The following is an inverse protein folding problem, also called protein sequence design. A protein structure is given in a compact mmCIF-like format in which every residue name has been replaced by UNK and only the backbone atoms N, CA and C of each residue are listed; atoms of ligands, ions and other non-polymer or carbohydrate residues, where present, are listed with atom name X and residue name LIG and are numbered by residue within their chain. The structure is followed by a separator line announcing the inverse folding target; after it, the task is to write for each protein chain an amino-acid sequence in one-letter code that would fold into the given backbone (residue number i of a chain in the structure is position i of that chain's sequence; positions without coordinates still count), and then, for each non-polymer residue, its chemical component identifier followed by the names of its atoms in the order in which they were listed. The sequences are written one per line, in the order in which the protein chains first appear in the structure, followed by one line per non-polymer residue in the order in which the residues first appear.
data_IF_807337484885
#
_entry.id   IF_807337484885
#
_cell.length_a   1.000
_cell.length_b   1.000
_cell.length_c   1.000
_cell.angle_alpha   90.00
_cell.angle_beta   90.00
_cell.angle_gamma   90.00
#
_symmetry.space_group_name_H-M   'P 1'
#
loop_
_entity.id
_entity.type
_entity.pdbx_description
1 polymer ?
#
# COMPACT_ATOMS: atom_id res chain seq x y z
N UNK A 1 -25.58 6.30 -10.29
CA UNK A 1 -24.38 5.06 -9.35
C UNK A 1 -23.66 6.43 -8.83
N UNK A 2 -23.51 6.55 -7.35
CA UNK A 2 -22.56 7.11 -6.92
C UNK A 2 -21.06 6.55 -6.61
N UNK A 3 -20.42 7.46 -7.72
CA UNK A 3 -18.97 6.75 -7.95
C UNK A 3 -18.26 7.03 -6.95
N UNK A 4 -17.02 6.02 -6.40
CA UNK A 4 -16.30 6.72 -5.34
C UNK A 4 -15.49 6.96 -5.88
N UNK A 5 -15.33 8.48 -5.27
CA UNK A 5 -13.97 9.58 -5.95
C UNK A 5 -12.54 9.00 -5.68
N UNK A 6 -12.66 8.33 -4.68
CA UNK A 6 -11.11 7.54 -4.30
C UNK A 6 -10.35 6.39 -4.84
N UNK A 7 -11.58 6.35 -5.84
CA UNK A 7 -10.84 5.14 -6.71
C UNK A 7 -11.39 5.56 -8.42
N UNK A 8 -12.22 6.55 -8.89
CA UNK A 8 -12.90 7.50 -9.96
C UNK A 8 -12.09 8.48 -10.25
N UNK A 9 -11.13 8.67 -11.26
CA UNK A 9 -10.33 9.68 -11.50
C UNK A 9 -10.97 10.79 -12.38
N UNK A 10 -11.76 12.04 -11.17
CA UNK A 10 -12.53 12.76 -11.50
C UNK A 10 -12.36 13.72 -10.33
N UNK A 11 -12.34 14.78 -10.68
CA UNK A 11 -12.13 16.33 -9.95
C UNK A 11 -12.97 17.59 -10.68
N UNK A 12 -13.68 18.43 -10.38
CA UNK A 12 -13.48 19.80 -10.70
C UNK A 12 -13.87 20.21 -12.56
N UNK A 13 -15.22 19.13 -13.03
CA UNK A 13 -15.20 19.27 -14.01
C UNK A 13 -14.30 18.69 -15.20
N UNK A 14 -12.99 17.84 -14.96
CA UNK A 14 -12.31 16.67 -15.30
C UNK A 14 -12.03 15.54 -14.87
N UNK A 15 -12.20 14.64 -16.52
CA UNK A 15 -12.28 13.28 -15.74
C UNK A 15 -10.85 12.75 -17.00
N UNK A 16 -10.23 10.79 -16.32
CA UNK A 16 -10.26 10.47 -17.63
C UNK A 16 -10.69 10.05 -18.46
N UNK A 17 -10.15 10.44 -19.57
CA UNK A 17 -10.53 9.35 -21.53
C UNK A 17 -11.44 8.56 -21.06
N UNK A 18 -11.06 7.56 -19.77
CA UNK A 18 -11.69 6.12 -20.03
C UNK A 18 -13.16 6.23 -19.28
N UNK A 19 -13.33 7.52 -18.74
CA UNK A 19 -14.84 7.92 -18.29
C UNK A 19 -15.58 8.51 -18.97
N UNK A 20 -15.09 8.66 -20.15
CA UNK A 20 -16.30 9.63 -21.69
C UNK A 20 -17.17 8.97 -21.75
N UNK A 21 -18.53 9.05 -21.42
CA UNK A 21 -19.94 8.19 -21.76
C UNK A 21 -20.24 7.60 -20.43
N UNK A 22 -19.13 7.64 -19.38
CA UNK A 22 -20.13 7.14 -17.89
C UNK A 22 -20.07 8.15 -16.93
N UNK A 23 -19.64 9.56 -16.88
CA UNK A 23 -19.54 10.41 -16.07
C UNK A 23 -19.50 11.14 -16.88
N UNK A 24 -20.16 12.74 -16.83
CA UNK A 24 -20.01 13.85 -17.07
C UNK A 24 -18.84 14.75 -16.46
N UNK A 25 -18.16 15.31 -17.44
CA UNK A 25 -16.96 15.89 -17.33
C UNK A 25 -17.02 17.11 -18.64
N UNK A 26 -16.84 18.54 -18.16
CA UNK A 26 -16.11 19.30 -18.90
C UNK A 26 -14.87 19.19 -19.89
N UNK A 27 -14.40 18.27 -19.17
CA UNK A 27 -12.82 17.86 -19.87
C UNK A 27 -12.42 16.24 -20.13
N UNK A 28 -11.94 15.68 -20.82
CA UNK A 28 -11.54 14.41 -21.00
C UNK A 28 -9.78 14.07 -21.21
N UNK A 29 -9.14 13.90 -20.21
CA UNK A 29 -7.83 13.99 -20.75
C UNK A 29 -7.12 12.46 -20.21
N UNK A 30 -6.12 12.23 -21.73
CA UNK A 30 -5.62 11.17 -21.72
C UNK A 30 -4.29 11.57 -20.31
N UNK A 31 -4.24 10.37 -19.36
CA UNK A 31 -3.16 10.08 -18.53
C UNK A 31 -2.14 9.85 -18.92
N UNK A 32 -0.88 10.53 -18.39
CA UNK A 32 1.03 10.60 -18.37
C UNK A 32 0.82 9.65 -17.32
N UNK A 33 1.41 8.14 -17.79
CA UNK A 33 2.09 7.47 -16.73
C UNK A 33 3.21 8.20 -16.09
N UNK A 34 3.62 8.38 -14.89
CA UNK A 34 4.76 8.22 -14.26
C UNK A 34 5.36 7.49 -12.77
N UNK A 35 6.50 7.35 -12.66
CA UNK A 35 7.04 6.26 -11.07
C UNK A 35 6.94 7.10 -10.46
N UNK A 36 7.23 6.80 -8.82
CA UNK A 36 7.36 6.88 -7.64
C UNK A 36 9.27 7.00 -7.76
N UNK A 37 9.75 7.91 -7.79
CA UNK A 37 11.44 7.88 -7.72
C UNK A 37 11.87 7.82 -6.29
N UNK A 38 10.80 8.25 -5.47
CA UNK A 38 11.20 8.61 -3.87
C UNK A 38 11.30 7.15 -3.16
N UNK A 39 11.62 6.57 -2.00
CA UNK A 39 11.35 5.79 -1.28
C UNK A 39 9.78 5.18 -0.96
N UNK A 40 9.02 5.92 -0.74
CA UNK A 40 7.81 6.04 -0.64
C UNK A 40 7.11 7.49 -0.75
N UNK A 41 6.02 8.23 -1.38
CA UNK A 41 5.33 9.24 -1.17
C UNK A 41 3.60 9.22 -1.14
N UNK A 42 3.42 10.50 -0.02
CA UNK A 42 2.04 10.58 -0.02
C UNK A 42 0.93 10.45 -1.22
N UNK A 43 0.03 9.91 -1.45
CA UNK A 43 -1.18 10.17 -1.78
C UNK A 43 -2.74 10.63 -0.71
N UNK A 44 -2.69 11.86 -1.27
CA UNK A 44 -3.17 13.21 -0.64
C UNK A 44 -4.77 13.51 -0.66
N UNK A 45 -5.80 13.82 -0.25
CA UNK A 45 -7.29 14.54 -0.19
C UNK A 45 -7.13 15.88 -1.23
N UNK A 46 -5.99 16.38 -1.00
CA UNK A 46 -5.36 18.10 -1.57
C UNK A 46 -4.04 18.45 -1.91
N UNK A 47 -4.01 19.59 -2.93
CA UNK A 47 -2.49 19.69 -3.18
C UNK A 47 -2.02 20.55 -1.94
N UNK A 48 -1.97 19.94 -1.26
CA UNK A 48 -1.15 20.83 0.18
C UNK A 48 -0.04 19.49 1.26
N UNK A 49 0.98 19.84 1.15
CA UNK A 49 1.07 19.08 2.62
C UNK A 49 0.31 18.78 3.34
N UNK A 50 0.13 19.56 3.82
CA UNK A 50 -1.07 19.43 5.71
C UNK A 50 -2.36 18.98 4.83
N UNK A 51 -2.90 18.47 4.03
CA UNK A 51 -3.61 18.12 3.70
C UNK A 51 -3.61 16.66 4.22
N UNK A 52 -4.82 15.71 4.34
CA UNK A 52 -4.81 14.14 4.49
C UNK A 52 -4.07 13.47 3.81
N UNK A 53 -2.99 12.34 4.27
CA UNK A 53 -2.50 11.65 3.49
C UNK A 53 -3.89 10.05 3.70
N UNK A 54 -3.71 10.21 2.61
CA UNK A 54 -5.10 8.81 2.12
C UNK A 54 -4.29 7.51 2.06
N UNK A 55 -3.10 7.75 1.58
CA UNK A 55 -2.50 6.32 0.98
C UNK A 55 -0.99 7.26 0.69
N UNK A 56 0.15 5.75 0.29
CA UNK A 56 0.47 6.09 -0.08
C UNK A 56 1.17 5.64 -1.73
N UNK A 57 2.36 6.14 -2.90
CA UNK A 57 3.52 5.59 -3.59
C UNK A 57 4.73 4.72 -3.25
N UNK A 58 4.89 3.50 -3.27
CA UNK A 58 6.04 3.41 -2.90
C UNK A 58 6.94 3.23 -4.36
N UNK A 59 8.46 3.22 -4.38
CA UNK A 59 8.93 3.23 -4.81
C UNK A 59 8.91 2.34 -6.18
N UNK A 60 8.95 2.84 -7.42
CA UNK A 60 9.38 2.32 -8.46
C UNK A 60 7.24 1.92 -9.30
N UNK A 61 6.42 2.05 -8.47
CA UNK A 61 5.08 2.07 -8.59
C UNK A 61 4.31 3.29 -9.21
N UNK A 62 3.55 3.06 -10.24
CA UNK A 62 3.35 3.88 -11.36
C UNK A 62 1.75 4.72 -10.76
N UNK A 63 1.68 5.80 -11.78
CA UNK A 63 0.68 7.09 -11.17
C UNK A 63 0.09 7.41 -12.49
N UNK A 64 -0.77 7.28 -12.74
CA UNK A 64 -1.38 7.95 -14.14
C UNK A 64 -1.94 9.50 -13.87
N UNK A 65 -1.14 10.28 -14.04
CA UNK A 65 -1.37 11.72 -14.03
C UNK A 65 -2.17 12.22 -14.67
N UNK A 66 -3.63 12.48 -14.26
CA UNK A 66 -4.34 13.62 -15.30
C UNK A 66 -4.12 15.20 -14.92
N UNK A 67 -3.60 15.38 -14.41
CA UNK A 67 -3.36 17.10 -14.30
C UNK A 67 -2.05 17.32 -13.16
N UNK A 68 -1.51 18.59 -13.27
CA UNK A 68 -0.12 19.20 -12.61
C UNK A 68 -1.19 20.10 -12.63
N UNK A 69 -0.66 20.46 -11.48
CA UNK A 69 -0.51 22.03 -10.24
C UNK A 69 0.26 22.35 -9.51
N UNK A 70 1.15 23.09 -9.96
CA UNK A 70 2.42 23.43 -9.36
C UNK A 70 3.00 22.32 -8.95
N UNK A 71 3.33 22.70 -7.59
CA UNK A 71 3.93 21.23 -7.14
C UNK A 71 3.79 19.89 -7.45
N UNK A 72 1.84 19.84 -7.49
CA UNK A 72 1.16 18.56 -7.00
C UNK A 72 0.89 17.59 -8.61
N UNK A 73 0.74 16.64 -8.57
CA UNK A 73 0.09 16.12 -9.65
C UNK A 73 -0.88 15.08 -9.05
N UNK A 74 -2.20 15.71 -9.74
CA UNK A 74 -3.84 14.46 -9.87
C UNK A 74 -3.69 13.88 -10.56
N UNK A 75 -4.18 12.53 -10.10
CA UNK A 75 -4.03 11.19 -10.91
C UNK A 75 -4.66 10.07 -10.09
N UNK A 76 -3.92 8.80 -10.60
CA UNK A 76 -4.34 7.73 -9.94
C UNK A 76 -3.27 6.73 -10.18
N UNK A 77 -2.97 5.97 -8.90
CA UNK A 77 -2.26 4.86 -8.78
C UNK A 77 -2.57 3.82 -9.44
N UNK A 78 -1.74 3.39 -10.60
CA UNK A 78 -2.44 2.07 -11.07
C UNK A 78 -1.64 1.07 -10.54
N UNK A 79 -1.87 0.33 -9.37
CA UNK A 79 -1.77 -0.64 -8.43
C UNK A 79 -3.37 -1.11 -8.20
N UNK A 80 -3.92 -0.09 -7.62
CA UNK A 80 -5.19 -0.43 -7.03
C UNK A 80 -6.20 0.72 -7.68
N UNK A 81 -6.12 1.52 -8.27
CA UNK A 81 -7.03 2.36 -8.52
C UNK A 81 -7.08 3.54 -7.63
N UNK A 82 -6.02 3.59 -6.46
CA UNK A 82 -6.68 4.94 -5.76
C UNK A 82 -6.06 6.33 -6.26
N UNK A 83 -7.20 7.38 -6.15
CA UNK A 83 -7.06 8.91 -6.78
C UNK A 83 -6.76 9.60 -5.12
N UNK A 84 -5.54 10.18 -6.36
CA UNK A 84 -5.56 11.55 -5.02
C UNK A 84 -4.52 13.04 -5.68
N UNK A 85 -3.48 13.79 -4.72
CA UNK A 85 -2.32 14.31 -5.11
C UNK A 85 -1.02 14.10 -4.75
N UNK A 86 0.36 13.80 -5.33
CA UNK A 86 1.48 13.33 -5.13
C UNK A 86 2.15 14.46 -5.34
N UNK A 87 3.25 14.92 -4.61
CA UNK A 87 4.06 15.51 -4.74
C UNK A 87 5.10 15.31 -6.30
N UNK A 88 5.45 15.86 -6.92
CA UNK A 88 5.58 16.49 -8.45
C UNK A 88 6.85 16.07 -8.15
N UNK A 89 7.53 16.60 -7.26
CA UNK A 89 9.00 16.35 -7.12
C UNK A 89 9.66 14.62 -6.80
N UNK A 90 8.48 13.78 -6.08
CA UNK A 90 9.21 12.50 -5.87
C UNK A 90 8.56 11.53 -6.92
N UNK A 91 8.19 12.29 -8.42
CA UNK A 91 8.18 11.09 -9.48
C UNK A 91 8.43 11.52 -10.56
N UNK A 92 9.25 10.71 -11.49
CA UNK A 92 10.13 10.68 -12.40
C UNK A 92 9.23 10.27 -13.56
N UNK A 93 9.55 10.19 -15.06
CA UNK A 93 9.46 9.87 -16.20
C UNK A 93 8.91 8.35 -15.55
N UNK A 94 8.03 7.59 -16.75
CA UNK A 94 8.24 5.95 -16.70
C UNK A 94 8.87 5.74 -16.94
N UNK A 95 9.82 4.53 -15.80
CA UNK A 95 10.90 3.75 -15.99
C UNK A 95 10.42 2.76 -16.98
N UNK A 96 11.46 1.73 -17.14
CA UNK A 96 11.63 0.20 -17.34
C UNK A 96 10.45 -0.18 -16.54
N UNK A 97 10.44 -1.10 -17.05
CA UNK A 97 8.90 -2.45 -16.56
C UNK A 97 9.61 -3.25 -15.96
N UNK A 98 9.14 -2.98 -14.16
CA UNK A 98 9.59 -3.28 -13.27
C UNK A 98 9.79 -5.17 -12.94
N UNK A 99 11.00 -5.97 -13.00
CA UNK A 99 11.34 -7.37 -13.36
C UNK A 99 11.28 -7.58 -12.08
N UNK A 100 11.66 -7.36 -10.80
CA UNK A 100 11.52 -8.15 -9.31
C UNK A 100 10.77 -6.82 -8.52
N UNK A 101 10.12 -7.43 -7.39
CA UNK A 101 10.15 -6.64 -6.34
C UNK A 101 10.66 -6.78 -5.29
N UNK A 102 10.70 -5.84 -4.06
CA UNK A 102 11.54 -6.30 -3.22
C UNK A 102 10.65 -7.00 -2.05
N UNK A 103 11.06 -7.96 -1.54
CA UNK A 103 10.59 -9.20 -0.61
C UNK A 103 11.56 -9.31 0.69
N UNK A 104 11.91 -8.74 0.99
CA UNK A 104 12.82 -7.91 2.52
C UNK A 104 11.35 -7.19 2.76
N UNK A 105 11.33 -7.08 4.29
CA UNK A 105 10.67 -6.25 4.68
C UNK A 105 11.24 -4.29 4.33
N UNK A 106 12.53 -4.46 4.46
CA UNK A 106 12.80 -3.09 4.17
C UNK A 106 14.31 -3.52 3.83
N UNK A 107 15.06 -2.77 2.70
CA UNK A 107 16.06 -2.79 2.09
C UNK A 107 17.14 -1.29 1.94
N UNK A 108 17.91 -1.63 1.72
CA UNK A 108 18.85 -0.13 0.81
C UNK A 108 19.32 -0.68 -0.10
N UNK A 109 19.15 0.79 -0.90
CA UNK A 109 20.32 0.90 -1.82
C UNK A 109 21.50 1.58 -2.04
N UNK A 110 22.90 1.57 -2.73
CA UNK A 110 23.66 1.82 -2.37
C UNK A 110 24.36 2.25 -4.00
N UNK A 111 24.98 3.27 -3.74
CA UNK A 111 25.44 4.19 -4.78
C UNK A 111 26.92 3.46 -5.80
N UNK A 112 27.56 2.36 -4.84
CA UNK A 112 28.32 1.68 -6.00
C UNK A 112 27.90 0.24 -5.55
N UNK A 113 28.93 -0.88 -6.29
CA UNK A 113 28.66 -2.36 -5.74
C UNK A 113 29.61 -2.57 -4.47
N UNK A 114 28.61 -1.83 -3.67
CA UNK A 114 29.30 -2.11 -2.44
C UNK A 114 28.61 -1.29 -1.08
N UNK A 115 28.21 -2.42 -0.03
CA UNK A 115 27.66 -1.75 1.05
C UNK A 115 28.32 -0.50 1.59
N UNK A 116 29.82 -0.44 2.02
CA UNK A 116 30.02 1.09 2.46
C UNK A 116 29.65 1.86 1.14
N UNK A 117 29.57 2.02 0.40
CA UNK A 117 28.99 3.26 -0.36
C UNK A 117 27.79 3.75 0.27
N UNK A 118 27.71 5.33 -0.47
CA UNK A 118 26.66 6.15 0.17
C UNK A 118 25.17 5.53 -0.01
N UNK A 119 24.28 4.76 1.13
CA UNK A 119 23.33 4.07 1.08
C UNK A 119 21.97 5.51 0.94
N UNK A 120 20.87 4.83 0.75
CA UNK A 120 19.77 5.58 0.37
C UNK A 120 18.47 4.36 0.79
N UNK A 121 17.38 5.05 0.99
CA UNK A 121 16.43 4.40 1.41
C UNK A 121 15.59 4.86 2.39
N UNK A 122 15.09 3.77 3.53
CA UNK A 122 14.85 2.64 3.32
C UNK A 122 14.23 2.48 2.00
N UNK A 123 13.95 1.15 1.25
CA UNK A 123 12.79 0.87 0.71
C UNK A 123 12.10 -0.16 0.71
N UNK A 124 10.82 -0.12 0.87
CA UNK A 124 9.69 -0.98 1.60
C UNK A 124 9.58 -2.54 0.61
N UNK A 125 9.09 -3.37 1.08
CA UNK A 125 8.53 -4.63 0.96
C UNK A 125 7.08 -4.24 -0.21
N UNK A 126 7.19 -5.07 -1.47
CA UNK A 126 5.96 -4.67 -2.20
C UNK A 126 6.86 -3.69 -3.44
N UNK A 127 7.92 -2.69 -2.96
CA UNK A 127 8.37 -1.39 -3.79
C UNK A 127 8.77 -2.49 -5.32
N UNK A 128 8.15 -1.54 -6.53
CA UNK A 128 8.77 -2.84 -7.85
C UNK A 128 9.85 -1.85 -8.39
N UNK A 129 10.72 -2.96 -8.80
CA UNK A 129 12.28 -2.28 -9.13
C UNK A 129 12.13 -3.16 -10.52
N UNK A 130 12.99 -2.17 -11.28
CA UNK A 130 13.86 -2.90 -12.67
C UNK A 130 15.78 -3.43 -12.28
N UNK A 131 15.71 -4.96 -12.06
CA UNK A 131 17.39 -5.29 -12.00
C UNK A 131 17.84 -5.05 -13.48
N UNK A 132 19.05 -4.34 -13.70
CA UNK A 132 20.17 -4.69 -15.07
C UNK A 132 20.98 -5.77 -14.77
N UNK A 133 21.38 -6.15 -13.67
CA UNK A 133 22.54 -7.25 -13.55
C UNK A 133 22.46 -7.67 -12.10
N UNK A 134 23.20 -8.65 -11.77
CA UNK A 134 23.46 -9.15 -10.12
C UNK A 134 24.72 -9.63 -10.41
N UNK A 135 25.26 -9.05 -9.63
CA UNK A 135 27.41 -8.90 -9.06
C UNK A 135 27.32 -9.06 -7.89
N UNK A 136 27.74 -10.76 -7.81
CA UNK A 136 27.64 -11.33 -6.38
C UNK A 136 26.64 -11.36 -5.36
N UNK A 137 26.86 -10.53 -4.02
CA UNK A 137 25.54 -9.87 -3.21
C UNK A 137 24.83 -9.15 -3.55
N UNK A 138 24.98 -8.58 -4.70
CA UNK A 138 24.41 -7.37 -5.03
C UNK A 138 23.75 -6.95 -6.72
N UNK A 139 22.66 -6.25 -6.52
CA UNK A 139 21.54 -6.05 -8.21
C UNK A 139 21.90 -4.50 -8.34
N UNK A 140 22.31 -4.40 -9.28
CA UNK A 140 21.53 -2.40 -9.94
C UNK A 140 20.62 -2.48 -10.08
N UNK A 141 20.08 -1.84 -9.52
CA UNK A 141 18.61 -1.54 -9.92
C UNK A 141 18.65 0.23 -10.49
N UNK A 142 18.17 0.03 -11.63
CA UNK A 142 17.44 1.78 -12.41
C UNK A 142 16.75 2.49 -11.29
N UNK A 143 17.48 3.64 -11.32
CA UNK A 143 17.19 4.81 -10.62
C UNK A 143 17.26 4.83 -8.90
N UNK A 144 17.93 3.56 -8.76
CA UNK A 144 18.00 3.09 -6.80
C UNK A 144 19.26 3.16 -7.09
N UNK A 145 20.36 2.16 -7.64
CA UNK A 145 21.84 2.36 -7.18
C UNK A 145 21.60 0.44 -7.00
N UNK A 146 22.62 0.04 -6.47
CA UNK A 146 22.59 -1.20 -5.84
C UNK A 146 22.23 -2.02 -4.41
N UNK A 147 21.16 -2.53 -4.68
CA UNK A 147 20.57 -3.54 -3.79
C UNK A 147 20.79 -5.06 -3.09
N UNK A 148 20.99 -5.29 -1.69
CA UNK A 148 21.23 -7.04 -1.57
C UNK A 148 20.01 -7.88 -2.55
N UNK A 149 20.75 -8.56 -3.41
CA UNK A 149 19.96 -9.38 -4.39
C UNK A 149 18.77 -10.10 -3.93
N UNK A 150 19.70 -10.97 -2.51
CA UNK A 150 17.97 -12.01 -1.78
C UNK A 150 17.49 -10.93 -1.13
N UNK A 151 17.43 -9.70 -1.31
CA UNK A 151 16.17 -8.96 -1.02
C UNK A 151 15.08 -8.77 -2.09
N UNK A 152 15.58 -8.69 -3.26
CA UNK A 152 14.72 -8.74 -4.45
C UNK A 152 14.32 -10.47 -4.46
N UNK A 153 13.28 -10.34 -5.25
CA UNK A 153 12.28 -11.57 -5.49
C UNK A 153 11.92 -11.14 -7.09
N UNK A 154 11.61 -12.23 -8.31
CA UNK A 154 11.14 -11.66 -9.48
C UNK A 154 9.84 -11.67 -9.76
N UNK A 155 9.01 -10.72 -10.27
CA UNK A 155 7.74 -10.60 -9.79
C UNK A 155 6.89 -11.97 -10.56
N UNK A 156 5.85 -12.18 -10.08
CA UNK A 156 5.27 -13.48 -10.36
C UNK A 156 5.93 -14.35 -9.39
N UNK A 157 6.88 -14.37 -8.36
CA UNK A 157 6.99 -15.30 -7.20
C UNK A 157 6.01 -14.52 -5.74
N UNK A 158 5.84 -15.25 -5.09
CA UNK A 158 4.64 -14.96 -4.17
C UNK A 158 5.06 -15.47 -3.31
N UNK A 159 5.14 -15.48 -1.90
CA UNK A 159 4.99 -15.63 -0.59
C UNK A 159 3.72 -16.54 -0.15
N UNK A 160 3.42 -17.10 0.46
CA UNK A 160 1.89 -18.22 0.53
C UNK A 160 1.28 -18.08 1.70
N UNK A 161 1.74 -17.40 3.17
CA UNK A 161 1.20 -16.99 4.12
C UNK A 161 1.49 -15.75 4.41
N UNK A 162 -0.07 -14.60 4.10
CA UNK A 162 0.27 -13.81 4.30
C UNK A 162 -0.07 -12.97 5.38
N UNK A 163 -0.71 -14.20 6.81
CA UNK A 163 -0.53 -13.76 8.12
C UNK A 163 0.89 -13.68 8.71
N UNK A 164 1.53 -14.23 7.70
CA UNK A 164 3.31 -14.97 8.41
C UNK A 164 3.87 -13.04 7.77
N UNK A 165 3.26 -12.39 6.47
CA UNK A 165 3.53 -11.42 6.18
C UNK A 165 3.77 -10.30 6.95
N UNK A 166 2.10 -10.36 7.43
CA UNK A 166 1.82 -8.83 8.55
C UNK A 166 2.90 -9.44 9.37
N UNK A 167 2.78 -10.21 10.55
CA UNK A 167 3.73 -10.65 11.42
C UNK A 167 5.12 -9.83 11.43
N UNK A 168 5.64 -9.90 10.40
CA UNK A 168 6.90 -9.53 10.40
C UNK A 168 7.03 -7.68 10.36
N UNK A 169 5.57 -7.25 10.23
CA UNK A 169 5.75 -5.29 10.91
C UNK A 169 5.13 -5.53 12.06
N UNK A 170 5.27 -6.63 12.53
CA UNK A 170 5.10 -6.09 14.70
C UNK A 170 6.15 -5.04 15.25
N UNK A 171 5.66 -4.13 15.53
CA UNK A 171 6.55 -2.79 16.02
C UNK A 171 6.76 -1.63 15.25
N UNK A 172 5.92 -1.54 13.83
CA UNK A 172 6.16 -1.09 12.98
C UNK A 172 4.84 0.35 13.86
N UNK A 173 5.73 1.80 14.04
CA UNK A 173 4.43 2.60 14.78
C UNK A 173 2.55 2.70 13.72
N UNK A 174 2.03 2.84 13.88
CA UNK A 174 1.08 3.41 13.42
C UNK A 174 0.92 4.47 12.86
N UNK A 175 0.87 4.81 11.51
CA UNK A 175 0.69 5.75 10.44
C UNK A 175 -0.70 5.98 9.76
N UNK A 176 -1.36 6.67 9.74
CA UNK A 176 -2.42 7.25 9.01
C UNK A 176 -1.96 7.08 7.43
N UNK A 177 -3.22 7.14 6.19
CA UNK A 177 -2.44 7.04 5.10
C UNK A 177 -1.15 5.83 5.01
N UNK A 178 -0.77 5.39 6.10
CA UNK A 178 0.69 4.85 5.24
C UNK A 178 0.62 3.77 5.17
N UNK A 179 1.42 2.94 4.72
CA UNK A 179 1.41 1.59 3.91
C UNK A 179 2.96 0.91 3.71
N UNK A 180 4.17 1.50 4.29
CA UNK A 180 5.31 2.11 4.22
C UNK A 180 6.00 0.79 5.59
N UNK A 181 7.19 0.17 5.37
CA UNK A 181 7.56 -1.06 6.35
C UNK A 181 7.90 0.05 7.70
N UNK A 182 8.42 1.42 7.67
CA UNK A 182 8.51 2.48 8.62
C UNK A 182 7.10 2.77 9.48
N UNK A 183 6.23 2.70 9.13
CA UNK A 183 4.64 3.06 9.14
C UNK A 183 3.81 2.89 8.68
N UNK A 184 2.52 2.16 8.87
CA UNK A 184 1.34 1.81 8.45
C UNK A 184 -0.08 2.14 8.89
N UNK A 185 -1.11 2.05 8.48
CA UNK A 185 -2.40 1.73 9.24
C UNK A 185 -2.43 0.42 8.76
N UNK A 186 -4.64 0.44 9.41
CA UNK A 186 -4.86 -1.03 9.25
C UNK A 186 -4.99 -1.63 8.41
N UNK A 187 -6.02 -0.97 7.29
CA UNK A 187 -5.35 -1.20 5.75
C UNK A 187 -4.34 -1.22 5.09
N UNK A 188 -3.42 -1.00 5.62
CA UNK A 188 -2.05 -0.36 4.72
C UNK A 188 -1.64 -2.17 4.75
N UNK A 189 -1.49 -2.37 6.51
CA UNK A 189 -0.81 -3.46 7.05
C UNK A 189 -1.89 -4.80 5.89
N UNK A 190 -3.16 -5.05 6.30
CA UNK A 190 -3.97 -5.99 5.09
C UNK A 190 -3.04 -5.92 3.38
N UNK A 191 -3.20 -5.04 2.95
CA UNK A 191 -3.01 -4.66 1.61
C UNK A 191 -1.15 -4.98 1.59
N UNK A 192 -0.80 -5.01 2.16
CA UNK A 192 0.66 -4.79 1.92
C UNK A 192 1.08 -6.80 2.24
N UNK A 193 0.64 -7.56 2.91
CA UNK A 193 0.50 -8.73 3.50
C UNK A 193 -0.04 -9.94 2.25
N UNK A 194 -1.19 -9.11 1.64
CA UNK A 194 -2.07 -9.85 0.15
C UNK A 194 -1.40 -9.70 -0.54
N UNK A 195 -0.58 -8.43 -0.94
CA UNK A 195 0.29 -8.42 -2.05
C UNK A 195 1.79 -9.07 -2.39
N UNK A 196 2.09 -9.27 -0.96
CA UNK A 196 3.25 -9.78 -1.10
C UNK A 196 3.05 -11.47 -1.82
N UNK A 197 1.53 -11.84 -1.40
CA UNK A 197 1.65 -12.95 -1.67
C UNK A 197 0.49 -13.27 -2.99
N UNK A 198 0.56 -11.75 -4.06
CA UNK A 198 0.24 -11.91 -5.31
C UNK A 198 -1.54 -11.88 -5.32
N UNK A 199 -2.07 -11.10 -3.87
CA UNK A 199 -3.64 -10.97 -4.05
C UNK A 199 -3.93 -9.63 -3.91
N UNK A 200 -4.67 -9.14 -5.09
CA UNK A 200 -5.09 -7.89 -5.44
C UNK A 200 -5.65 -7.45 -3.86
N UNK A 201 -5.67 -6.36 -3.47
CA UNK A 201 -6.66 -5.98 -2.08
C UNK A 201 -6.85 -4.33 -2.18
N UNK A 202 -7.75 -3.72 -2.21
CA UNK A 202 -8.52 -2.67 -2.31
C UNK A 202 -7.51 -1.58 -1.16
N UNK A 203 -7.22 -0.59 -1.18
CA UNK A 203 -6.44 0.24 0.08
C UNK A 203 -7.32 0.61 1.43
N UNK A 204 -8.63 0.67 1.42
CA UNK A 204 -9.43 1.33 2.24
C UNK A 204 -10.28 0.38 2.79
N UNK A 205 -10.75 -0.09 4.62
CA UNK A 205 -10.85 -0.89 5.13
C UNK A 205 -12.15 -1.39 4.73
N UNK A 206 -13.42 -0.60 4.05
CA UNK A 206 -14.78 -0.44 3.91
C UNK A 206 -14.94 -0.77 2.29
N UNK A 207 -14.18 -0.56 1.64
CA UNK A 207 -13.64 -1.92 0.41
C UNK A 207 -13.03 -2.96 0.33
N UNK A 208 -12.15 -3.28 1.45
CA UNK A 208 -11.49 -4.33 1.47
C UNK A 208 -12.51 -5.15 2.31
N UNK A 209 -13.91 -4.83 2.75
CA UNK A 209 -15.08 -5.91 3.51
C UNK A 209 -15.65 -6.72 2.48
N UNK A 210 -15.60 -6.27 1.17
CA UNK A 210 -15.80 -6.89 0.11
C UNK A 210 -14.82 -8.36 -0.51
N UNK A 211 -13.87 -8.71 -0.37
CA UNK A 211 -12.72 -9.17 -0.01
C UNK A 211 -13.19 -10.74 0.13
N UNK A 212 -13.34 -11.62 -0.39
CA UNK A 212 -13.00 -13.01 -0.29
C UNK A 212 -14.71 -13.64 0.36
N UNK A 213 -15.30 -14.43 1.46
CA UNK A 213 -16.23 -15.04 1.36
C UNK A 213 -16.66 -14.29 2.95
N UNK A 214 -17.63 -14.16 2.98
CA UNK A 214 -18.45 -14.25 4.39
C UNK A 214 -18.09 -15.32 5.48
N UNK A 215 -17.77 -15.08 6.36
CA UNK A 215 -17.50 -16.39 7.25
C UNK A 215 -18.61 -15.96 8.54
N UNK A 216 -19.03 -17.07 9.39
CA UNK A 216 -19.26 -16.82 11.26
C UNK A 216 -17.70 -16.92 11.74
N UNK A 217 -18.24 -15.60 12.65
CA UNK A 217 -17.22 -15.90 13.66
C UNK A 217 -16.54 -16.71 14.56
N UNK A 218 -17.25 -18.10 14.44
CA UNK A 218 -16.91 -19.35 15.12
C UNK A 218 -15.94 -20.18 14.40
N UNK A 219 -15.65 -19.48 12.98
CA UNK A 219 -15.09 -19.96 11.89
C UNK A 219 -13.67 -19.24 11.66
N UNK A 220 -13.17 -18.09 12.41
CA UNK A 220 -12.34 -17.26 12.30
C UNK A 220 -11.23 -17.95 12.28
N UNK A 221 -10.33 -17.89 11.74
CA UNK A 221 -8.44 -18.55 11.79
C UNK A 221 -7.27 -17.37 11.07
N UNK A 222 -6.19 -18.18 11.00
CA UNK A 222 -5.60 -17.29 10.43
C UNK A 222 -5.64 -17.43 8.67
N UNK A 223 -5.09 -15.98 8.60
CA UNK A 223 -5.33 -15.28 7.43
C UNK A 223 -6.42 -14.95 6.97
N UNK A 224 -7.78 -14.96 8.11
CA UNK A 224 -9.19 -14.34 7.88
C UNK A 224 -9.03 -12.66 8.67
N UNK A 225 -9.73 -12.06 7.98
CA UNK A 225 -9.80 -10.11 8.00
C UNK A 225 -11.14 -10.27 9.05
N UNK A 226 -11.10 -9.87 10.41
CA UNK A 226 -12.04 -8.97 11.07
C UNK A 226 -11.81 -7.41 11.12
N UNK A 227 -13.18 -7.13 10.98
CA UNK A 227 -13.63 -5.73 10.74
C UNK A 227 -14.40 -5.03 11.37
N UNK A 228 -14.28 -3.69 11.68
CA UNK A 228 -15.19 -2.66 12.73
C UNK A 228 -15.46 -1.43 11.97
N UNK A 229 -16.20 -0.78 12.30
CA UNK A 229 -16.33 0.36 11.43
C UNK A 229 -14.96 1.13 11.71
N UNK A 230 -14.16 1.66 10.96
CA UNK A 230 -13.17 1.80 9.92
C UNK A 230 -11.76 1.60 10.56
N UNK A 231 -12.10 0.21 11.25
CA UNK A 231 -10.81 -1.09 11.21
C UNK A 231 -10.62 -1.95 10.61
N UNK A 232 -9.80 -2.84 10.19
CA UNK A 232 -9.38 -4.07 10.18
C UNK A 232 -7.98 -4.68 11.23
N UNK A 233 -8.73 -6.15 11.10
CA UNK A 233 -7.55 -6.87 11.65
C UNK A 233 -7.55 -8.73 11.47
N UNK A 234 -6.19 -8.84 11.24
CA UNK A 234 -6.04 -10.13 9.90
C UNK A 234 -5.41 -11.53 11.50
N UNK A 235 -6.25 -12.25 11.18
CA UNK A 235 -6.26 -13.47 12.36
C UNK A 235 -4.51 -14.02 12.14
N UNK A 236 -3.73 -14.46 12.72
CA UNK A 236 -2.74 -14.88 13.04
C UNK A 236 -3.00 -16.63 13.49
N UNK A 237 -3.95 -17.04 14.38
CA UNK A 237 -4.00 -18.19 14.48
C UNK A 237 -4.43 -18.24 15.78
N UNK A 238 -4.67 -19.50 16.68
CA UNK A 238 -4.80 -19.45 18.41
C UNK A 238 -5.58 -18.12 18.75
N UNK A 239 -6.53 -17.61 18.28
CA UNK A 239 -7.75 -16.45 18.62
C UNK A 239 -6.80 -15.05 18.65
N UNK A 240 -5.57 -15.05 18.42
CA UNK A 240 -4.73 -13.50 17.95
C UNK A 240 -5.48 -13.53 16.95
N UNK A 241 -5.10 -12.18 16.87
CA UNK A 241 -4.64 -11.07 15.77
C UNK A 241 -4.15 -10.12 15.21
N UNK A 242 -3.31 -9.95 14.30
CA UNK A 242 -2.53 -8.85 14.04
C UNK A 242 -2.83 -7.59 13.10
N UNK A 243 -2.78 -6.20 14.17
CA UNK A 243 -3.22 -5.59 13.62
C UNK A 243 -2.48 -3.79 13.37
N UNK A 244 -2.06 -2.87 13.11
CA UNK A 244 -1.80 -1.66 12.99
C UNK A 244 -3.12 -0.84 13.71
N UNK A 245 -2.78 -0.10 14.50
CA UNK A 245 -3.86 0.32 15.74
C UNK A 245 -3.41 1.29 16.18
N UNK A 246 -4.76 2.67 15.99
CA UNK A 246 -4.24 3.94 17.18
C UNK A 246 -4.15 3.87 18.64
N UNK A 247 -4.78 2.76 19.36
CA UNK A 247 -4.54 2.16 20.69
C UNK A 247 -3.41 1.99 21.25
N UNK A 248 -2.25 1.82 20.61
CA UNK A 248 -0.97 0.81 20.99
C UNK A 248 0.18 2.28 19.85
N UNK A 249 -0.94 2.68 19.16
CA UNK A 249 0.35 3.47 18.28
C UNK A 249 1.01 2.74 17.37
N UNK A 250 0.91 1.57 16.99
CA UNK A 250 1.63 0.45 16.26
C UNK A 250 1.03 -0.91 15.63
N UNK A 251 2.10 -1.88 14.87
CA UNK A 251 1.59 -2.93 14.93
C UNK A 251 1.43 -3.94 16.14
N UNK A 252 0.79 -4.61 16.44
CA UNK A 252 1.01 -5.62 17.44
C UNK A 252 0.31 -6.85 16.92
N UNK A 253 0.61 -7.97 17.48
CA UNK A 253 -0.11 -8.81 18.19
C UNK A 253 -1.09 -8.96 19.36
N UNK A 254 -2.42 -8.96 19.70
CA UNK A 254 -2.94 -9.56 20.74
C UNK A 254 -3.85 -9.96 20.62
N UNK A 255 -4.93 -10.35 21.32
CA UNK A 255 -6.32 -11.94 21.77
C UNK A 255 -7.23 -11.34 21.40
N UNK A 256 -7.69 -11.74 19.89
CA UNK A 256 -8.93 -11.17 19.23
C UNK A 256 -10.39 -10.76 20.54
N UNK A 257 -10.54 -11.32 21.42
CA UNK A 257 -11.77 -11.10 22.58
C UNK A 257 -11.21 -10.43 23.10
N UNK A 258 -10.14 -9.72 23.64
CA UNK A 258 -9.44 -8.29 24.37
C UNK A 258 -9.63 -7.42 23.54
N UNK A 259 -9.45 -7.45 22.65
CA UNK A 259 -9.58 -6.26 21.13
C UNK A 259 -11.33 -6.23 20.86
N UNK A 260 -12.10 -6.93 20.72
CA UNK A 260 -13.36 -6.94 20.68
C UNK A 260 -14.45 -6.35 21.73
N UNK A 261 -13.38 -6.54 23.36
CA UNK A 261 -13.89 -6.26 24.45
C UNK A 261 -13.74 -4.37 24.57
N UNK A 262 -12.26 -4.10 24.00
CA UNK A 262 -11.92 -2.73 24.40
C UNK A 262 -11.85 -2.10 23.17
N UNK A 263 -12.15 -2.25 21.96
CA UNK A 263 -12.97 -1.34 20.90
C UNK A 263 -14.55 -0.77 21.09
N UNK A 264 -15.24 -2.19 21.73
CA UNK A 264 -16.54 -1.70 21.79
C UNK A 264 -16.72 -0.93 23.08
N UNK A 265 -15.94 -1.06 24.65
CA UNK A 265 -16.00 -0.01 25.07
C UNK A 265 -15.16 1.14 24.85
N UNK A 266 -14.43 1.34 23.88
CA UNK A 266 -14.14 2.65 23.41
C UNK A 266 -15.06 3.36 22.41
N UNK A 267 -16.37 2.67 22.40
CA UNK A 267 -17.37 3.21 21.46
C UNK A 267 -17.58 2.73 19.76
N UNK A 268 -16.79 2.11 19.47
CA UNK A 268 -16.49 1.89 18.30
C UNK A 268 -17.62 0.53 17.44
N UNK A 269 -17.53 -0.38 18.56
CA UNK A 269 -18.74 -1.50 19.07
C UNK A 269 -17.88 -2.96 18.30
N UNK A 270 -19.27 -3.57 18.28
CA UNK A 270 -18.62 -5.15 17.73
C UNK A 270 -18.17 -5.13 16.31
N UNK A 271 -17.06 -6.19 16.25
CA UNK A 271 -17.54 -6.62 14.65
C UNK A 271 -18.14 -6.33 13.80
N UNK A 272 -18.12 -5.90 12.69
CA UNK A 272 -19.08 -5.76 11.37
C UNK A 272 -18.75 -6.78 10.84
N UNK A 273 -17.83 -7.68 10.52
CA UNK A 273 -17.89 -8.47 9.06
C UNK A 273 -16.30 -9.66 9.55
N UNK A 274 -16.59 -10.78 9.59
CA UNK A 274 -15.72 -12.02 9.10
C UNK A 274 -15.33 -12.02 7.80
N UNK A 275 -14.03 -12.10 7.29
CA UNK A 275 -13.99 -12.29 5.64
C UNK A 275 -12.77 -13.47 5.62
N UNK A 276 -13.14 -14.48 4.56
CA UNK A 276 -11.93 -15.30 4.34
C UNK A 276 -11.48 -15.10 2.85
N UNK A 277 -9.87 -14.77 2.78
CA UNK A 277 -9.79 -14.55 1.43
C UNK A 277 -9.49 -15.31 0.64
#
# INVERSE_FOLDING_TARGET
MKHDPRITPWRDGIAARSLEGVIEAEVYLDPKAMSCTAAATGIRSAPDANAEQMDQLLFGERFEVLEEEGAWLFGQAARDGYVGFVEAAAMGPAGALPTHRISALRTYAFAENSIKSRASGPYSINSLVAVDVVEGKLAKVAGAGWMTAAHLEPIGMFEDDWAAVAERFVGAPYLWGGRESLGLDCSGLVQQALFACGHACPRDTDQQQALGAPIEADAFGRGDLVFWKGHVAMGVGDGQIVHANGYHMATVVEPLAEAITRIDAAGSGQPTAYRRV
#
